data_IF_682639756757
#
_entry.id   IF_682639756757
#
_cell.length_a   1.000
_cell.length_b   1.000
_cell.length_c   1.000
_cell.angle_alpha   90.00
_cell.angle_beta   90.00
_cell.angle_gamma   90.00
#
_symmetry.space_group_name_H-M   'P 1'
#
loop_
_entity.id
_entity.type
_entity.pdbx_description
1 polymer ?
#
# COMPACT_ATOMS: atom_id res chain seq x y z
N UNK A 1 0.99 11.96 17.73
CA UNK A 1 1.75 11.53 16.28
C UNK A 1 0.95 10.17 15.23
N UNK A 2 0.50 10.04 14.33
CA UNK A 2 0.27 9.53 13.71
C UNK A 2 0.66 8.37 12.65
N UNK A 3 2.25 8.12 13.09
CA UNK A 3 3.05 7.77 13.10
C UNK A 3 3.47 6.02 13.03
N UNK A 4 2.68 5.98 14.13
CA UNK A 4 3.27 4.92 14.86
C UNK A 4 2.35 3.74 14.53
N UNK A 5 1.58 4.17 13.80
CA UNK A 5 0.43 3.31 13.19
C UNK A 5 0.71 2.14 12.50
N UNK A 6 0.19 0.67 13.38
CA UNK A 6 0.92 -0.48 12.56
C UNK A 6 -0.05 -0.81 10.90
N UNK A 7 -0.49 -0.38 10.56
CA UNK A 7 -1.14 -0.02 9.43
C UNK A 7 -0.80 0.38 8.63
N UNK A 8 0.18 1.88 8.43
CA UNK A 8 0.88 2.26 7.76
C UNK A 8 2.46 2.09 7.71
N UNK A 9 3.14 1.35 8.82
CA UNK A 9 4.08 0.63 9.00
C UNK A 9 4.20 -0.95 7.67
N UNK A 10 2.72 -1.65 7.76
CA UNK A 10 3.00 -2.79 7.20
C UNK A 10 2.63 -2.28 6.12
N UNK A 11 1.79 -0.89 5.27
CA UNK A 11 1.55 -0.59 3.73
C UNK A 11 2.86 -0.14 3.19
N UNK A 12 3.70 0.60 4.06
CA UNK A 12 4.87 0.88 3.22
C UNK A 12 5.75 -0.24 3.22
N UNK A 13 6.11 -1.20 4.33
CA UNK A 13 6.75 -2.24 3.99
C UNK A 13 5.98 -3.15 2.91
N UNK A 14 4.91 -2.89 2.12
CA UNK A 14 4.51 -3.66 1.59
C UNK A 14 5.09 -3.24 0.31
N UNK A 15 4.56 -2.07 -0.07
CA UNK A 15 4.87 -0.88 -0.83
C UNK A 15 6.35 -1.00 -1.66
N UNK A 16 7.39 -1.08 -0.51
CA UNK A 16 8.41 -1.21 -0.85
C UNK A 16 9.27 -2.59 -0.95
N UNK A 17 9.14 -3.38 -0.74
CA UNK A 17 8.94 -4.83 -0.84
C UNK A 17 8.43 -5.67 -2.06
N UNK A 18 7.51 -4.86 -2.36
CA UNK A 18 6.95 -5.41 -3.95
C UNK A 18 7.04 -4.52 -5.18
N UNK A 19 7.20 -3.20 -4.38
CA UNK A 19 7.69 -2.17 -5.59
C UNK A 19 6.01 -1.23 -6.34
N UNK A 20 5.30 -1.68 -5.14
CA UNK A 20 3.74 -1.66 -6.04
C UNK A 20 4.04 0.67 -5.56
N UNK A 21 3.28 1.09 -6.36
CA UNK A 21 2.56 2.67 -6.63
C UNK A 21 1.62 2.48 -5.19
N UNK A 22 1.86 3.54 -4.63
CA UNK A 22 0.38 3.77 -3.38
C UNK A 22 -0.89 3.90 -3.85
N UNK A 23 -1.50 3.92 -4.95
CA UNK A 23 -2.61 3.86 -5.65
C UNK A 23 -2.93 2.51 -5.53
N UNK A 24 -1.78 1.39 -6.32
CA UNK A 24 -1.94 -0.02 -6.37
C UNK A 24 -2.42 -0.66 -5.21
N UNK A 25 -1.09 -0.31 -4.12
CA UNK A 25 -1.65 -0.65 -2.76
C UNK A 25 -2.52 -0.57 -2.35
N UNK A 26 -3.32 0.53 -2.30
CA UNK A 26 -4.38 0.94 -1.53
C UNK A 26 -5.71 -0.03 -2.13
N UNK A 27 -5.44 -0.45 -3.40
CA UNK A 27 -6.77 -1.25 -3.89
C UNK A 27 -6.34 -2.83 -4.32
N UNK A 28 -5.16 -2.97 -3.42
CA UNK A 28 -4.84 -4.51 -3.21
C UNK A 28 -5.72 -5.09 -2.27
N UNK A 29 -6.66 -6.16 -2.92
CA UNK A 29 -7.20 -6.97 -1.88
C UNK A 29 -6.42 -8.34 -1.79
N UNK A 30 -7.25 -9.05 -1.11
CA UNK A 30 -6.53 -10.67 0.03
C UNK A 30 -6.86 -11.81 -1.34
N UNK A 31 -7.81 -11.71 -2.10
CA UNK A 31 -8.12 -12.42 -3.28
C UNK A 31 -7.22 -12.62 -4.65
N UNK A 32 -5.98 -11.13 -4.46
CA UNK A 32 -5.06 -10.83 -5.10
C UNK A 32 -3.86 -11.93 -4.85
N UNK A 33 -3.55 -12.02 -3.74
CA UNK A 33 -2.16 -12.87 -3.07
C UNK A 33 -2.30 -13.76 -3.18
N UNK A 34 -1.82 -15.03 -4.24
CA UNK A 34 -1.62 -16.02 -4.52
C UNK A 34 -0.21 -16.60 -3.78
N UNK A 35 -0.88 -17.27 -2.75
CA UNK A 35 0.24 -18.22 -1.75
C UNK A 35 0.81 -19.76 -2.54
N UNK A 36 -0.02 -20.08 -3.15
CA UNK A 36 0.51 -21.40 -3.88
C UNK A 36 1.78 -20.52 -4.97
N UNK A 37 1.55 -19.93 -5.74
CA UNK A 37 2.52 -19.19 -6.85
C UNK A 37 3.67 -18.38 -6.33
N UNK A 38 3.60 -18.14 -5.22
CA UNK A 38 4.33 -16.72 -4.36
C UNK A 38 3.85 -15.60 -4.90
N UNK A 39 3.33 -15.09 -5.75
CA UNK A 39 2.98 -13.63 -6.93
C UNK A 39 1.32 -12.96 -6.01
N UNK A 40 1.70 -11.94 -6.24
CA UNK A 40 0.79 -10.89 -6.27
C UNK A 40 0.26 -10.28 -7.65
N UNK A 41 -1.26 -10.54 -7.72
CA UNK A 41 -1.72 -9.61 -8.82
C UNK A 41 -1.96 -8.44 -8.70
N UNK A 42 -1.65 -7.17 -9.80
CA UNK A 42 -1.80 -6.15 -9.51
C UNK A 42 -2.41 -5.51 -10.77
N UNK A 43 -3.50 -5.81 -10.22
CA UNK A 43 -5.25 -4.91 -11.60
C UNK A 43 -4.51 -3.15 -11.52
N UNK A 44 -5.27 -3.23 -13.02
CA UNK A 44 -4.73 -1.37 -13.41
C UNK A 44 -3.70 -1.13 -13.49
N UNK A 45 -3.04 -1.47 -13.70
CA UNK A 45 -1.63 -0.54 -14.26
C UNK A 45 -1.63 0.08 -15.10
N UNK A 46 -0.43 1.05 -14.73
CA UNK A 46 -0.49 2.02 -16.13
C UNK A 46 -1.29 1.38 -17.33
N UNK A 47 -1.78 2.07 -18.31
CA UNK A 47 -2.28 1.50 -19.84
C UNK A 47 -3.25 0.10 -19.64
N UNK A 48 -3.87 -0.07 -18.39
CA UNK A 48 -4.68 -0.72 -17.97
C UNK A 48 -4.09 -2.77 -18.38
N UNK A 49 -2.93 -2.38 -17.88
CA UNK A 49 -2.34 -3.69 -17.75
C UNK A 49 -2.20 -4.55 -16.61
N UNK A 50 -2.58 -5.94 -16.70
CA UNK A 50 -1.97 -6.77 -15.30
C UNK A 50 -0.85 -6.89 -14.87
N UNK A 51 -0.36 -6.95 -13.87
CA UNK A 51 1.04 -7.33 -14.03
C UNK A 51 1.55 -8.33 -12.94
N UNK A 52 2.20 -9.45 -12.68
CA UNK A 52 2.38 -10.60 -11.50
C UNK A 52 3.60 -9.84 -10.86
N UNK A 53 3.81 -9.82 -9.39
CA UNK A 53 4.67 -9.35 -8.61
C UNK A 53 5.55 -10.73 -7.92
N UNK A 54 6.52 -10.68 -7.67
CA UNK A 54 7.16 -11.83 -6.96
C UNK A 54 6.38 -11.60 -5.10
N UNK A 55 5.99 -12.29 -4.98
CA UNK A 55 5.79 -12.46 -2.93
C UNK A 55 6.69 -12.59 -2.13
N UNK A 56 7.63 -12.13 -1.72
CA UNK A 56 8.66 -12.62 -0.62
C UNK A 56 7.69 -13.00 0.69
N UNK A 57 8.42 -14.57 0.76
CA UNK A 57 7.98 -14.99 2.31
C UNK A 57 8.07 -14.20 3.10
N UNK A 58 8.91 -13.26 3.25
CA UNK A 58 8.80 -12.13 4.66
C UNK A 58 8.06 -11.39 4.55
N UNK A 59 7.60 -10.55 2.88
CA UNK A 59 6.41 -9.75 2.96
C UNK A 59 5.15 -10.90 3.21
N UNK A 60 4.78 -11.85 2.53
CA UNK A 60 3.80 -13.10 2.56
C UNK A 60 3.60 -13.09 4.56
N UNK A 61 4.32 -13.45 5.26
CA UNK A 61 3.96 -13.64 6.90
C UNK A 61 4.03 -12.07 7.35
N UNK A 62 4.10 -11.54 7.57
CA UNK A 62 3.92 -10.13 7.66
C UNK A 62 2.31 -9.32 7.40
N UNK A 63 2.00 -9.74 5.82
CA UNK A 63 0.90 -9.88 5.11
C UNK A 63 -0.19 -10.54 6.25
N UNK A 64 0.10 -12.03 5.86
CA UNK A 64 -0.52 -12.97 6.94
C UNK A 64 -0.84 -12.68 8.48
N UNK A 65 0.00 -12.18 9.29
CA UNK A 65 -0.06 -11.62 10.39
C UNK A 65 -0.67 -10.39 10.83
N UNK A 66 -0.83 -9.40 10.00
CA UNK A 66 -1.10 -8.29 9.90
C UNK A 66 -2.93 -8.56 9.38
N UNK A 67 -3.25 -9.63 8.25
CA UNK A 67 -4.67 -9.68 8.23
C UNK A 67 -5.10 -10.67 9.42
N UNK A 68 -4.43 -11.28 10.14
CA UNK A 68 -5.07 -12.18 10.87
C UNK A 68 -6.06 -10.78 12.22
N UNK A 69 -5.29 -9.81 12.40
CA UNK A 69 -5.87 -8.77 13.33
C UNK A 69 -6.96 -8.17 13.02
N UNK A 70 -7.54 -7.97 11.30
CA UNK A 70 -8.75 -7.45 10.55
C UNK A 70 -9.05 -8.15 10.44
N UNK A 71 -9.15 -9.24 9.66
CA UNK A 71 -9.60 -10.02 9.29
C UNK A 71 -11.07 -9.88 8.21
N UNK A 72 -10.62 -9.04 7.33
CA UNK A 72 -10.82 -8.27 6.55
C UNK A 72 -11.28 -9.32 5.25
N UNK A 73 -12.47 -9.69 4.58
CA UNK A 73 -12.52 -10.65 3.41
C UNK A 73 -12.09 -10.08 1.85
N UNK A 74 -11.83 -8.92 2.39
CA UNK A 74 -11.78 -8.28 0.44
C UNK A 74 -10.42 -7.63 0.90
N UNK A 75 -10.43 -6.49 1.56
CA UNK A 75 -9.21 -5.33 1.76
C UNK A 75 -7.71 -6.18 2.70
N UNK A 76 -6.96 -6.08 2.04
CA UNK A 76 -6.05 -6.48 2.90
C UNK A 76 -5.54 -4.78 3.84
N UNK A 77 -5.86 -3.43 3.29
CA UNK A 77 -5.72 -2.50 3.85
C UNK A 77 -7.26 -1.87 4.29
N UNK A 78 -7.53 -2.44 5.14
CA UNK A 78 -8.55 -1.64 5.63
C UNK A 78 -8.81 -0.33 5.95
N UNK A 79 -9.90 0.07 6.12
CA UNK A 79 -9.93 1.60 6.90
C UNK A 79 -9.85 1.51 8.55
N UNK A 80 -9.49 1.84 9.36
CA UNK A 80 -9.50 1.66 10.80
C UNK A 80 -10.56 2.94 11.75
N UNK A 81 -10.99 3.86 11.13
CA UNK A 81 -12.27 5.14 12.09
C UNK A 81 -12.72 4.33 12.76
N UNK A 82 -13.11 2.74 13.18
CA UNK A 82 -14.27 2.22 13.77
C UNK A 82 -13.42 1.35 14.52
N UNK A 83 -12.21 1.63 14.97
CA UNK A 83 -10.96 0.35 15.58
C UNK A 83 -10.61 -0.81 14.74
N UNK A 84 -10.36 -2.02 15.58
CA UNK A 84 -9.99 -3.64 14.78
C UNK A 84 -11.92 -4.04 14.56
N UNK A 85 -12.87 -3.83 15.29
CA UNK A 85 -14.03 -4.24 14.79
C UNK A 85 -14.82 -3.50 13.67
N UNK A 86 -14.08 -2.10 13.35
CA UNK A 86 -14.83 -1.35 12.39
C UNK A 86 -13.73 -1.78 11.03
N UNK A 87 -12.71 -2.40 11.46
CA UNK A 87 -11.56 -2.85 10.30
C UNK A 87 -12.13 -3.87 9.57
N UNK A 88 -13.00 -5.01 10.04
CA UNK A 88 -13.16 -6.40 9.66
C UNK A 88 -14.47 -5.83 8.55
N UNK A 89 -15.12 -4.82 8.63
CA UNK A 89 -16.31 -4.81 8.43
C UNK A 89 -16.79 -3.55 7.12
N UNK A 90 -14.89 -2.63 7.03
CA UNK A 90 -14.59 -1.39 6.49
C UNK A 90 -14.53 -2.15 4.85
N UNK A 91 -15.54 -1.28 4.27
CA UNK A 91 -15.33 -0.93 2.66
C UNK A 91 -14.69 0.02 2.03
N UNK A 92 -14.30 1.06 3.00
CA UNK A 92 -13.34 1.82 2.70
C UNK A 92 -11.67 1.44 2.64
N UNK A 93 -10.59 1.51 1.80
CA UNK A 93 -9.23 1.16 2.02
C UNK A 93 -8.58 2.28 3.20
N UNK A 94 -7.69 2.43 3.17
CA UNK A 94 -6.56 2.99 4.43
C UNK A 94 -7.03 4.56 4.15
N UNK A 95 -7.05 5.73 4.31
CA UNK A 95 -7.11 6.97 3.85
C UNK A 95 -5.81 7.68 2.61
N UNK A 96 -6.33 7.40 1.98
CA UNK A 96 -4.81 7.91 0.79
C UNK A 96 -4.56 8.81 1.17
N UNK A 97 -4.99 10.46 2.18
CA UNK A 97 -4.36 11.58 2.55
C UNK A 97 -3.66 11.37 3.34
N UNK A 98 -3.94 10.36 4.37
CA UNK A 98 -3.05 10.18 5.66
C UNK A 98 -1.73 9.77 5.02
N UNK A 99 -1.70 8.85 3.86
CA UNK A 99 -0.69 8.00 3.64
C UNK A 99 0.21 9.04 2.21
N UNK A 100 -0.21 9.74 1.84
CA UNK A 100 0.50 10.97 1.33
C UNK A 100 1.07 11.81 2.39
N UNK A 101 0.36 12.03 3.21
CA UNK A 101 1.06 13.16 4.52
C UNK A 101 2.14 12.31 5.36
N UNK A 102 1.71 10.96 5.85
CA UNK A 102 2.61 10.33 6.46
C UNK A 102 4.38 10.32 6.60
N UNK A 103 4.74 9.68 5.32
CA UNK A 103 5.95 9.91 4.64
C UNK A 103 6.82 11.24 5.05
N UNK A 104 6.35 12.33 4.46
CA UNK A 104 6.53 13.61 4.36
C UNK A 104 6.61 13.84 6.10
N UNK A 105 6.01 13.62 7.28
CA UNK A 105 6.11 13.94 8.64
C UNK A 105 7.07 13.05 9.16
N UNK A 106 7.08 11.69 8.28
CA UNK A 106 8.11 10.68 9.15
C UNK A 106 9.29 11.00 8.70
N UNK A 107 9.67 11.78 7.23
CA UNK A 107 10.96 12.59 7.04
C UNK A 107 11.25 13.36 7.62
N UNK A 108 10.34 14.47 7.80
CA UNK A 108 10.43 15.70 9.03
C UNK A 108 10.98 15.35 10.67
N UNK A 109 10.42 14.10 10.80
CA UNK A 109 10.42 13.69 12.39
C UNK A 109 11.99 13.03 12.25
N UNK A 110 12.54 12.41 11.05
CA UNK A 110 13.82 11.57 10.64
C UNK A 110 15.09 12.79 10.62
N UNK A 111 14.39 13.95 10.40
CA UNK A 111 15.57 15.03 10.37
C UNK A 111 16.33 14.92 8.54
N UNK A 112 15.63 14.49 7.79
CA UNK A 112 15.66 14.33 6.08
C UNK A 112 15.76 15.46 5.61
N UNK A 113 16.54 16.22 5.21
CA UNK A 113 16.43 17.83 4.84
C UNK A 113 16.34 17.43 3.21
N UNK A 114 16.20 16.43 2.71
CA UNK A 114 16.17 16.52 1.39
C UNK A 114 14.87 16.17 1.38
N UNK A 115 14.70 17.49 0.43
CA UNK A 115 12.67 17.79 -0.62
C UNK A 115 13.50 17.16 -2.13
N UNK A 116 12.76 16.47 -1.64
CA UNK A 116 12.25 15.55 -3.26
C UNK A 116 10.72 15.97 -3.69
N UNK A 117 11.46 16.76 -4.61
CA UNK A 117 10.33 17.52 -5.37
C UNK A 117 9.44 17.03 -6.43
N UNK A 118 7.97 16.56 -6.31
CA UNK A 118 7.57 15.86 -7.21
C UNK A 118 7.54 15.87 -8.62
N UNK A 119 8.46 14.70 -9.05
CA UNK A 119 9.37 14.82 -10.32
C UNK A 119 7.74 14.98 -11.45
N UNK A 120 7.83 15.98 -12.02
CA UNK A 120 6.58 16.20 -12.91
C UNK A 120 7.35 15.42 -14.20
N UNK A 121 6.30 14.23 -14.07
CA UNK A 121 6.33 13.25 -15.35
C UNK A 121 5.77 13.80 -16.62
N UNK A 122 6.14 15.10 -17.25
CA UNK A 122 6.02 15.61 -18.30
C UNK A 122 6.25 14.70 -19.41
N UNK A 123 5.27 13.68 -19.70
CA UNK A 123 5.65 12.98 -20.99
C UNK A 123 5.77 14.23 -22.07
N UNK A 124 7.36 13.76 -22.87
CA UNK A 124 7.29 15.29 -24.10
C UNK A 124 5.90 14.44 -25.09
N UNK A 125 4.86 14.41 -25.32
CA UNK A 125 4.31 14.82 -26.49
C UNK A 125 5.22 15.44 -27.86
N UNK A 126 5.49 14.37 -28.93
CA UNK A 126 5.80 15.57 -30.01
C UNK A 126 4.48 16.11 -30.69
N UNK A 127 5.07 17.42 -31.38
CA UNK A 127 3.67 18.00 -31.71
C UNK A 127 3.42 17.41 -32.98
N UNK A 128 2.30 17.15 -33.53
CA UNK A 128 1.85 17.05 -34.52
C UNK A 128 2.14 18.01 -35.64
#
# INVERSE_FOLDING_TARGET
MTTHKLSYRVFYFTLYSLGLRLGEGLRLQVGDIDAVRQRVHIRDSKGNKDRLVPLPDATRDVLRRFWSIHRNPVLLFPNRHGGLRGAQDATTPLDRGGIQITPRKVAEACGIKKRLPRTLCATATPPI
#
